data_IF_888722806054
#
_entry.id   IF_888722806054
#
_cell.length_a   1.000
_cell.length_b   1.000
_cell.length_c   1.000
_cell.angle_alpha   90.00
_cell.angle_beta   90.00
_cell.angle_gamma   90.00
#
_symmetry.space_group_name_H-M   'P 1'
#
loop_
_entity.id
_entity.type
_entity.pdbx_description
1 polymer ?
#
# COMPACT_ATOMS: atom_id res chain seq x y z
N UNK A 1 -7.56 7.93 8.61
CA UNK A 1 -7.02 6.88 7.98
C UNK A 1 -7.72 7.08 6.38
N UNK A 2 -7.06 6.71 5.36
CA UNK A 2 -7.17 6.72 3.84
C UNK A 2 -8.30 6.10 3.65
N UNK A 3 -8.67 6.10 2.28
CA UNK A 3 -9.46 4.64 1.47
C UNK A 3 -9.03 5.17 0.23
N UNK A 4 -8.56 3.97 -1.03
CA UNK A 4 -8.62 3.78 -1.99
C UNK A 4 -9.52 2.92 -2.69
N UNK A 5 -10.25 3.68 -3.96
CA UNK A 5 -11.18 2.75 -4.39
C UNK A 5 -10.38 2.14 -5.88
N UNK A 6 -10.62 0.73 -5.92
CA UNK A 6 -9.43 -0.19 -7.03
C UNK A 6 -10.47 0.56 -8.69
N UNK A 7 -11.56 0.87 -8.40
CA UNK A 7 -12.59 1.46 -9.46
C UNK A 7 -12.79 0.24 -10.71
N UNK A 8 -12.69 -0.82 -10.49
CA UNK A 8 -13.02 -1.95 -11.88
C UNK A 8 -11.11 -2.53 -11.92
N UNK A 9 -10.70 -2.13 -11.14
CA UNK A 9 -9.02 -2.87 -11.01
C UNK A 9 -9.44 -3.64 -10.55
N UNK A 10 -8.48 -5.18 -10.56
CA UNK A 10 -8.69 -6.17 -9.60
C UNK A 10 -7.54 -6.07 -8.70
N UNK A 11 -6.42 -5.18 -8.72
CA UNK A 11 -5.56 -4.82 -7.41
C UNK A 11 -4.92 -3.79 -7.56
N UNK A 12 -4.10 -3.32 -6.87
CA UNK A 12 -3.04 -2.01 -7.28
C UNK A 12 -1.67 -3.09 -6.04
N UNK A 13 -0.60 -2.50 -7.16
CA UNK A 13 0.83 -2.92 -6.53
C UNK A 13 1.40 -2.20 -5.34
N UNK A 14 1.38 -2.67 -4.19
CA UNK A 14 1.48 -2.18 -2.99
C UNK A 14 2.50 -0.45 -3.33
N UNK A 15 3.55 -0.46 -3.71
CA UNK A 15 4.97 0.50 -3.88
C UNK A 15 3.51 1.76 -4.64
N UNK A 16 3.24 1.41 -5.49
CA UNK A 16 2.32 2.25 -6.46
C UNK A 16 1.05 2.98 -5.51
N UNK A 17 0.09 2.27 -4.28
CA UNK A 17 -0.74 2.58 -3.65
C UNK A 17 0.05 3.66 -2.40
N UNK A 18 1.56 3.68 -2.00
CA UNK A 18 2.00 4.62 -1.32
C UNK A 18 2.27 5.70 -2.22
N UNK A 19 2.21 5.81 -3.33
CA UNK A 19 2.77 7.07 -4.22
C UNK A 19 1.73 7.52 -4.58
N UNK A 20 0.40 6.76 -5.03
CA UNK A 20 -1.08 7.81 -5.65
C UNK A 20 -1.68 8.54 -4.27
N UNK A 21 -1.61 7.56 -2.63
CA UNK A 21 -2.38 7.93 -1.65
C UNK A 21 -1.44 9.64 -1.36
N UNK A 22 -0.31 9.60 -1.54
CA UNK A 22 0.69 10.76 -1.25
C UNK A 22 1.13 10.51 0.33
N UNK A 23 1.79 8.93 0.06
CA UNK A 23 2.48 9.27 1.64
C UNK A 23 3.43 9.22 1.43
N UNK A 24 4.23 8.97 0.17
CA UNK A 24 5.53 8.24 0.31
C UNK A 24 6.12 9.58 -1.79
N UNK A 25 6.64 10.30 -2.13
CA UNK A 25 6.76 11.54 -3.35
C UNK A 25 7.29 10.60 -4.32
N UNK A 26 7.37 8.90 -4.21
CA UNK A 26 8.06 8.52 -5.35
C UNK A 26 7.73 6.98 -4.99
N UNK A 27 7.91 6.49 -6.07
CA UNK A 27 7.63 5.00 -6.44
C UNK A 27 9.20 4.54 -5.84
N UNK A 28 10.05 4.94 -6.34
CA UNK A 28 11.86 3.80 -5.69
C UNK A 28 11.19 4.74 -3.86
N UNK A 29 10.97 5.53 -3.41
CA UNK A 29 10.74 5.57 -2.12
C UNK A 29 10.53 4.45 -1.24
N UNK A 30 8.88 4.29 -1.83
CA UNK A 30 8.29 3.37 -1.57
C UNK A 30 8.45 1.77 -1.48
N UNK A 31 9.52 1.84 -2.96
CA UNK A 31 10.05 0.29 -2.76
C UNK A 31 11.13 0.20 -1.30
N UNK A 32 11.40 1.11 -1.04
CA UNK A 32 12.60 1.17 -0.37
C UNK A 32 12.42 1.06 1.02
N UNK A 33 10.54 1.83 1.93
CA UNK A 33 10.86 1.87 2.43
C UNK A 33 9.81 0.12 2.78
N UNK A 34 9.22 -0.38 2.11
CA UNK A 34 8.89 -2.08 1.95
C UNK A 34 9.93 -2.70 2.18
N UNK A 35 11.08 -2.83 1.57
CA UNK A 35 12.04 -3.37 1.73
C UNK A 35 12.76 -3.37 3.47
N UNK A 36 12.33 -2.21 3.83
CA UNK A 36 13.39 -2.17 5.43
C UNK A 36 12.19 -2.60 6.16
N UNK A 37 10.70 -3.26 5.86
CA UNK A 37 9.74 -4.09 6.64
C UNK A 37 8.76 -2.63 8.01
N UNK A 38 9.23 -1.63 6.55
CA UNK A 38 8.49 -0.30 7.57
C UNK A 38 6.47 -0.70 7.13
N UNK A 39 6.53 -1.62 6.27
CA UNK A 39 5.12 -1.14 5.49
C UNK A 39 4.34 -2.78 5.89
N UNK A 40 2.84 -2.69 6.70
CA UNK A 40 2.19 -4.16 6.58
C UNK A 40 1.06 -3.94 5.79
N UNK A 41 0.57 -5.22 5.21
CA UNK A 41 -0.57 -5.68 4.85
C UNK A 41 -1.66 -6.72 5.92
N UNK A 42 -2.47 -6.16 6.27
CA UNK A 42 -3.36 -7.04 6.88
C UNK A 42 -3.20 -7.57 8.04
N UNK A 43 -1.82 -6.40 8.91
CA UNK A 43 -1.64 -6.54 10.13
C UNK A 43 0.01 -7.33 10.05
N UNK A 44 0.37 -7.91 9.37
CA UNK A 44 1.60 -8.68 8.29
C UNK A 44 2.38 -7.77 7.76
N UNK A 45 4.07 -7.85 8.27
CA UNK A 45 5.28 -7.05 7.40
C UNK A 45 5.14 -7.71 6.12
N UNK A 46 5.11 -6.39 4.72
CA UNK A 46 5.19 -7.01 3.72
C UNK A 46 6.37 -6.67 2.73
N UNK A 47 7.09 -7.27 2.86
CA UNK A 47 8.72 -6.89 1.97
C UNK A 47 8.39 -7.00 0.23
N UNK A 48 7.55 -7.57 -0.46
CA UNK A 48 7.55 -7.57 -1.69
C UNK A 48 7.01 -5.88 -2.17
N UNK A 49 7.57 -5.49 -2.72
CA UNK A 49 7.54 -4.18 -3.22
C UNK A 49 6.05 -4.45 -4.17
N UNK A 50 6.08 -5.27 -5.08
CA UNK A 50 4.94 -5.24 -6.23
C UNK A 50 3.93 -6.50 -5.27
N UNK A 51 3.66 -6.05 -4.19
CA UNK A 51 2.13 -7.10 -3.58
C UNK A 51 1.18 -6.58 -4.28
N UNK A 52 0.74 -7.37 -4.80
CA UNK A 52 -0.84 -7.48 -5.15
C UNK A 52 -2.05 -6.84 -4.30
N UNK A 53 -2.53 -5.58 -3.77
CA UNK A 53 -3.38 -5.13 -2.71
C UNK A 53 -4.26 -4.98 -3.55
N UNK A 54 -5.56 -5.99 -2.30
CA UNK A 54 -6.96 -6.26 -3.54
C UNK A 54 -7.92 -5.67 -2.53
N UNK A 55 -9.23 -5.74 -3.01
CA UNK A 55 -10.27 -4.91 -2.16
C UNK A 55 -10.31 -6.20 -0.34
N UNK A 56 -10.68 -4.96 0.18
CA UNK A 56 -10.79 -5.51 1.87
C UNK A 56 -9.48 -5.38 2.58
N UNK A 57 -8.33 -5.38 1.82
CA UNK A 57 -7.11 -5.35 2.50
C UNK A 57 -6.89 -4.09 3.10
N UNK A 58 -5.97 -4.21 4.69
CA UNK A 58 -5.47 -2.82 5.09
C UNK A 58 -4.56 -2.64 5.06
N UNK A 59 -3.71 -1.79 4.47
CA UNK A 59 -2.47 -1.17 4.87
C UNK A 59 -1.85 -0.44 5.69
N UNK A 60 -0.61 -0.25 6.16
CA UNK A 60 -0.20 0.36 7.24
C UNK A 60 1.15 0.78 7.01
N UNK A 61 1.32 2.24 6.72
CA UNK A 61 2.54 2.84 7.25
C UNK A 61 2.51 3.57 8.35
N UNK A 62 3.53 3.54 9.12
CA UNK A 62 3.86 4.41 10.22
C UNK A 62 1.93 4.53 11.19
N UNK A 63 1.67 5.55 11.40
CA UNK A 63 0.35 5.52 11.79
C UNK A 63 -0.18 5.90 10.78
N UNK A 64 -0.15 6.08 9.30
CA UNK A 64 -1.31 5.96 8.39
C UNK A 64 -1.59 4.64 8.14
N UNK A 65 -3.43 4.36 7.94
CA UNK A 65 -3.78 3.41 7.39
C UNK A 65 -4.63 3.15 5.66
N UNK A 66 -4.52 2.43 5.11
CA UNK A 66 -5.17 2.70 3.80
C UNK A 66 -6.15 1.69 3.58
N UNK A 67 -7.39 1.44 3.51
CA UNK A 67 -8.43 0.74 3.47
C UNK A 67 -8.85 0.52 1.86
N UNK A 68 -8.39 -0.36 1.42
CA UNK A 68 -8.59 -0.51 -0.14
C UNK A 68 -10.30 -1.15 -0.46
N UNK A 69 -10.86 -0.73 -1.13
CA UNK A 69 -12.58 -1.22 -1.55
C UNK A 69 -12.55 -1.10 -2.87
N UNK A 70 -13.90 -1.24 -3.37
CA UNK A 70 -13.82 -1.62 -4.74
C UNK A 70 -14.02 -0.50 -5.73
#
# INVERSE_FOLDING_TARGET
MHEFELEGHEFIELHNLLKVIGLVHSGGLAKTLISEGLVKVDGEVELRKRCKIRVGQLVEFEKEQIKVSA
#
